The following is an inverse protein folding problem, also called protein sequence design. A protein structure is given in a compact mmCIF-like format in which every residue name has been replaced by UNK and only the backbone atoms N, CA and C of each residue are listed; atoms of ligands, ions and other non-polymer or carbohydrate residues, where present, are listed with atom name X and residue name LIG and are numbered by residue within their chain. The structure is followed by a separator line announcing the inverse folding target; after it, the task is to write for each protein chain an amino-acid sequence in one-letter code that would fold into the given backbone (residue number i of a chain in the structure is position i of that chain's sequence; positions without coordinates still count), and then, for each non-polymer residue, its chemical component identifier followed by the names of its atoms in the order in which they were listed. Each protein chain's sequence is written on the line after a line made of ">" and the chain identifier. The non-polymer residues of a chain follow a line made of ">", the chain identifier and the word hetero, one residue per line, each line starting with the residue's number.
data_IF_548044090747
#
_entry.id   IF_548044090747
#
_cell.length_a   1.000
_cell.length_b   1.000
_cell.length_c   1.000
_cell.angle_alpha   90.00
_cell.angle_beta   90.00
_cell.angle_gamma   90.00
#
_symmetry.space_group_name_H-M   'P 1'
#
loop_
_entity.id
_entity.type
_entity.pdbx_description
1 polymer ?
#
# COMPACT_ATOMS: atom_id res chain seq x y z
N UNK A 1 12.39 20.52 12.50
CA UNK A 1 11.20 20.81 11.72
C UNK A 1 10.92 19.26 10.30
N UNK A 2 9.72 18.86 10.98
CA UNK A 2 9.33 17.82 10.23
C UNK A 2 9.21 17.92 8.52
N UNK A 3 9.63 16.89 8.44
CA UNK A 3 9.76 16.79 6.70
C UNK A 3 8.33 16.24 6.14
N UNK A 4 8.45 16.40 5.07
CA UNK A 4 6.78 15.82 4.53
C UNK A 4 6.60 14.04 4.45
N UNK A 5 7.67 13.83 4.82
CA UNK A 5 7.01 12.18 5.51
C UNK A 5 6.95 12.09 6.66
N UNK A 6 7.40 12.68 7.61
CA UNK A 6 7.38 12.66 9.03
C UNK A 6 6.11 13.39 9.21
N UNK A 7 5.64 14.32 8.51
CA UNK A 7 4.29 14.85 8.29
C UNK A 7 2.91 13.88 8.34
N UNK A 8 3.50 13.24 6.89
CA UNK A 8 2.59 12.35 6.24
C UNK A 8 1.95 11.06 7.08
N UNK A 9 3.48 10.84 8.11
CA UNK A 9 3.47 9.42 9.53
C UNK A 9 2.53 9.61 9.94
N UNK A 10 2.75 11.22 10.55
CA UNK A 10 1.92 11.46 11.34
C UNK A 10 0.16 11.50 11.61
N UNK A 11 0.31 11.91 10.23
CA UNK A 11 -1.56 12.15 9.55
C UNK A 11 -1.98 10.91 9.49
N UNK A 12 -0.99 10.06 8.51
CA UNK A 12 -1.87 8.60 9.01
C UNK A 12 -2.12 7.81 9.88
N UNK A 13 -0.97 7.92 11.39
CA UNK A 13 -1.32 7.17 12.20
C UNK A 13 -2.66 8.29 12.96
N UNK A 14 -3.00 9.43 12.76
CA UNK A 14 -3.78 10.18 13.14
C UNK A 14 -5.44 9.67 12.18
N UNK A 15 -5.42 9.01 11.69
CA UNK A 15 -6.33 8.08 10.98
C UNK A 15 -6.80 9.06 9.72
N UNK A 16 -5.99 10.17 9.57
CA UNK A 16 -6.54 11.20 8.52
C UNK A 16 -6.10 10.96 7.25
N UNK A 17 -6.32 9.97 6.70
CA UNK A 17 -5.93 9.60 5.35
C UNK A 17 -6.05 10.35 4.10
N UNK A 18 -6.94 11.62 4.07
CA UNK A 18 -7.31 12.51 2.99
C UNK A 18 -6.26 13.69 3.28
N UNK A 19 -5.64 13.77 4.42
CA UNK A 19 -4.80 14.74 4.42
C UNK A 19 -3.61 13.73 4.13
N UNK A 20 -3.48 12.63 4.60
CA UNK A 20 -1.72 12.21 4.31
C UNK A 20 -1.46 11.84 3.37
N UNK A 21 -2.71 11.60 2.21
CA UNK A 21 -2.55 11.23 0.59
C UNK A 21 -1.46 12.16 0.00
N UNK A 22 -2.28 13.27 -0.14
CA UNK A 22 -1.17 14.30 -0.77
C UNK A 22 0.29 14.92 -0.59
N UNK A 23 0.78 14.39 0.59
CA UNK A 23 2.18 14.63 0.83
C UNK A 23 2.77 13.27 0.66
N UNK A 24 2.40 11.75 1.01
CA UNK A 24 2.53 10.66 0.36
C UNK A 24 3.04 10.73 -1.04
N UNK A 25 2.35 11.57 -1.99
CA UNK A 25 2.32 11.50 -3.35
C UNK A 25 3.29 12.26 -3.65
N UNK A 26 3.58 13.53 -3.08
CA UNK A 26 4.88 14.64 -2.89
C UNK A 26 6.08 13.30 -2.93
N UNK A 27 6.28 13.23 -1.44
CA UNK A 27 7.22 12.05 -1.48
C UNK A 27 7.44 11.06 -2.57
N UNK A 28 6.58 10.39 -2.34
CA UNK A 28 6.89 9.01 -3.94
C UNK A 28 7.36 9.88 -5.21
N UNK A 29 6.82 11.49 -5.65
CA UNK A 29 7.43 11.76 -6.62
C UNK A 29 8.65 12.53 -6.57
N UNK A 30 9.19 12.47 -5.33
CA UNK A 30 10.52 12.87 -4.73
C UNK A 30 11.38 11.58 -4.77
N UNK A 31 10.98 10.53 -3.82
CA UNK A 31 12.15 9.27 -4.23
C UNK A 31 11.22 8.22 -5.07
N UNK A 32 10.78 8.16 -5.94
CA UNK A 32 9.78 6.90 -6.37
C UNK A 32 10.44 5.82 -6.85
N UNK A 33 11.78 5.76 -6.07
CA UNK A 33 12.61 4.19 -5.78
C UNK A 33 12.22 3.40 -4.86
N UNK A 34 11.93 4.56 -3.75
CA UNK A 34 11.34 4.34 -2.08
C UNK A 34 10.42 3.36 -1.99
N UNK A 35 10.67 2.30 -1.46
CA UNK A 35 9.07 1.14 -1.23
C UNK A 35 8.23 1.94 -0.26
N UNK A 36 8.78 2.00 0.77
CA UNK A 36 8.40 2.59 2.36
C UNK A 36 7.14 3.52 1.98
N UNK A 37 7.38 4.92 1.31
CA UNK A 37 6.16 5.88 0.85
C UNK A 37 5.24 5.46 0.06
N UNK A 38 5.36 4.66 -0.74
CA UNK A 38 4.94 4.25 -2.18
C UNK A 38 3.75 3.12 -1.45
N UNK A 39 4.41 2.30 -0.67
CA UNK A 39 3.15 1.78 0.27
C UNK A 39 2.72 2.19 1.24
N UNK A 40 3.28 3.39 1.99
CA UNK A 40 2.05 4.13 2.56
C UNK A 40 0.91 4.29 2.07
N UNK A 41 1.26 5.52 0.94
CA UNK A 41 0.60 5.81 -0.29
C UNK A 41 -0.55 4.74 -0.43
N UNK A 42 0.05 3.37 -1.05
CA UNK A 42 -0.93 2.71 -1.33
C UNK A 42 -2.54 2.33 -0.70
N UNK A 43 -1.64 2.48 1.43
CA UNK A 43 -2.30 2.00 2.49
C UNK A 43 -3.29 3.22 2.98
N UNK A 44 -2.99 4.61 2.25
CA UNK A 44 -4.00 5.62 2.68
C UNK A 44 -4.96 5.49 1.10
N UNK A 45 -4.84 5.00 0.40
CA UNK A 45 -5.85 4.88 -1.20
C UNK A 45 -6.50 3.88 -0.41
N UNK A 46 -6.17 2.82 0.31
CA UNK A 46 -7.07 1.93 0.64
C UNK A 46 -7.85 2.32 1.63
N UNK A 47 -7.95 2.95 2.63
CA UNK A 47 -8.29 3.47 3.34
C UNK A 47 -9.38 4.47 3.55
N UNK A 48 -8.91 5.20 2.41
CA UNK A 48 -9.92 6.16 1.84
C UNK A 48 -10.98 5.71 0.38
N UNK A 49 -10.81 3.99 0.58
CA UNK A 49 -11.57 3.65 -0.23
C UNK A 49 -11.15 4.15 -1.87
N UNK A 50 -10.10 5.01 -2.34
CA UNK A 50 -9.98 4.81 -3.10
C UNK A 50 -8.64 3.40 -4.12
N UNK A 51 -9.65 2.59 -4.47
CA UNK A 51 -9.24 1.24 -4.28
C UNK A 51 -8.38 0.85 -5.85
N UNK A 52 -8.97 1.20 -7.06
CA UNK A 52 -8.11 1.44 -8.07
C UNK A 52 -6.58 1.93 -7.83
N UNK A 53 -6.64 3.25 -7.32
CA UNK A 53 -5.20 3.57 -7.14
C UNK A 53 -4.39 3.12 -6.37
N UNK A 54 -4.93 2.30 -5.33
CA UNK A 54 -4.20 1.43 -3.87
C UNK A 54 -3.36 0.57 -5.13
N UNK A 55 -4.37 -0.23 -5.82
CA UNK A 55 -3.82 -1.39 -7.17
C UNK A 55 -2.94 -0.93 -7.74
N UNK A 56 -2.77 0.48 -8.26
CA UNK A 56 -1.59 0.96 -9.30
C UNK A 56 -0.49 0.84 -8.51
N UNK A 57 -0.64 1.76 -7.28
CA UNK A 57 0.47 2.32 -6.54
C UNK A 57 1.15 0.59 -5.48
N UNK A 58 0.53 -0.63 -5.30
CA UNK A 58 0.66 -2.02 -4.82
C UNK A 58 1.54 -2.55 -6.05
N UNK A 59 0.86 -3.16 -7.26
CA UNK A 59 1.48 -3.71 -7.87
C UNK A 59 2.89 -2.79 -8.73
N UNK A 60 2.79 -1.46 -8.52
CA UNK A 60 4.26 -0.85 -8.80
C UNK A 60 5.33 -1.05 -7.77
N UNK A 61 5.11 -1.63 -6.12
CA UNK A 61 5.82 -2.18 -5.81
C UNK A 61 6.64 -3.41 -5.80
N UNK A 62 5.24 -4.25 -5.75
CA UNK A 62 5.38 -5.51 -6.45
C UNK A 62 6.52 -5.93 -7.59
N UNK A 63 6.60 -5.25 -8.53
CA UNK A 63 7.34 -5.31 -10.03
C UNK A 63 8.62 -5.20 -9.38
N UNK A 64 8.65 -3.53 -8.58
CA UNK A 64 10.25 -3.79 -8.18
C UNK A 64 11.12 -4.51 -6.83
N UNK A 65 9.80 -5.07 -6.43
CA UNK A 65 10.36 -6.26 -5.09
C UNK A 65 9.09 -6.92 -4.78
N UNK A 66 9.38 -8.09 -5.66
CA UNK A 66 8.69 -9.02 -5.90
C UNK A 66 8.69 -10.06 -4.61
N UNK A 67 9.41 -10.03 -3.70
CA UNK A 67 9.12 -10.51 -2.16
C UNK A 67 8.56 -9.86 -1.18
N UNK A 68 8.01 -8.89 -1.63
CA UNK A 68 7.16 -7.96 -0.84
C UNK A 68 5.94 -8.00 -0.25
N UNK A 69 5.90 -9.04 0.64
CA UNK A 69 4.59 -9.86 0.84
C UNK A 69 3.19 -9.21 1.77
N UNK A 70 3.86 -8.23 2.04
CA UNK A 70 2.79 -6.88 3.05
C UNK A 70 2.06 -6.45 1.65
N UNK A 71 2.70 -6.06 0.37
CA UNK A 71 2.16 -5.48 -0.59
C UNK A 71 1.05 -6.60 -1.68
N UNK A 72 1.93 -7.97 -1.35
CA UNK A 72 0.86 -8.74 -2.03
C UNK A 72 -0.36 -9.29 -1.16
N UNK A 73 -0.53 -9.13 0.39
CA UNK A 73 -1.46 -8.94 0.91
C UNK A 73 -2.43 -8.20 0.84
N UNK A 74 -1.80 -6.58 0.73
CA UNK A 74 -2.78 -5.68 0.18
C UNK A 74 -2.90 -5.69 -0.93
N UNK A 75 -2.86 -6.21 -1.66
CA UNK A 75 -3.50 -6.74 -3.53
C UNK A 75 -4.40 -6.94 -3.14
N UNK A 76 -4.42 -8.21 -2.60
CA UNK A 76 -5.23 -9.38 -2.87
C UNK A 76 -6.16 -9.11 -1.85
N UNK A 77 -6.63 -7.74 -0.90
CA UNK A 77 -7.26 -7.33 -0.07
C UNK A 77 -8.01 -6.52 -0.96
N UNK A 78 -7.04 -5.89 -2.25
CA UNK A 78 -7.80 -4.43 -2.31
C UNK A 78 -8.75 -5.20 -3.70
N UNK A 79 -8.22 -6.09 -3.85
CA UNK A 79 -8.93 -7.14 -5.28
C UNK A 79 -10.39 -7.53 -4.43
N UNK A 80 -10.20 -7.72 -3.79
CA UNK A 80 -11.13 -8.71 -2.47
C UNK A 80 -12.78 -7.19 -2.61
N UNK A 81 -11.89 -6.24 -2.04
CA UNK A 81 -13.20 -5.19 -1.95
C UNK A 81 -13.56 -4.13 -2.73
N UNK A 82 -12.99 -4.88 -4.34
CA UNK A 82 -13.06 -4.65 -5.83
C UNK A 82 -14.19 -5.68 -6.15
N UNK A 83 -14.67 -6.24 -5.12
CA UNK A 83 -15.17 -7.91 -6.10
C UNK A 83 -14.48 -8.61 -6.75
N UNK A 84 -12.87 -8.35 -7.10
CA UNK A 84 -12.53 -9.44 -7.79
C UNK A 84 -12.10 -10.62 -6.81
N UNK A 85 -12.52 -11.41 -7.11
CA UNK A 85 -11.93 -12.48 -5.76
C UNK A 85 -11.47 -13.30 -6.55
N UNK A 86 -11.72 -14.33 -7.62
CA UNK A 86 -11.03 -14.49 -8.36
C UNK A 86 -9.32 -14.21 -8.67
N UNK A 87 -8.86 -12.78 -8.43
CA UNK A 87 -7.98 -12.52 -9.06
C UNK A 87 -6.87 -12.06 -7.90
N UNK A 88 -8.05 -12.11 -6.60
CA UNK A 88 -7.35 -11.63 -5.28
C UNK A 88 -6.65 -13.18 -4.56
N UNK A 89 -7.44 -14.51 -5.06
CA UNK A 89 -7.41 -15.81 -4.41
C UNK A 89 -5.13 -15.97 -4.66
N UNK A 90 -5.12 -15.55 -5.62
CA UNK A 90 -3.46 -16.37 -5.58
C UNK A 90 -2.72 -15.80 -4.91
N UNK A 91 -3.21 -14.27 -4.62
CA UNK A 91 -2.41 -13.03 -3.87
C UNK A 91 -2.35 -13.58 -2.45
N UNK A 92 -3.64 -13.77 -1.88
CA UNK A 92 -4.29 -14.33 -0.51
C UNK A 92 -3.49 -15.28 -0.08
N UNK A 93 -3.27 -16.63 -1.22
CA UNK A 93 -2.51 -18.06 -0.65
C UNK A 93 -1.25 -17.24 -0.66
N UNK A 94 -0.57 -16.48 -1.47
CA UNK A 94 0.46 -16.35 -1.06
C UNK A 94 1.31 -15.92 -0.14
N UNK A 95 0.35 -15.02 0.24
CA UNK A 95 0.42 -14.12 1.69
C UNK A 95 0.44 -14.91 3.01
N UNK A 96 -0.49 -15.90 2.62
CA UNK A 96 -1.02 -16.26 4.21
C UNK A 96 0.07 -17.78 4.39
N UNK A 97 0.67 -18.07 3.36
CA UNK A 97 1.77 -19.11 3.68
C UNK A 97 3.06 -18.56 4.11
N UNK A 98 3.45 -17.22 3.83
CA UNK A 98 4.36 -16.48 3.96
C UNK A 98 4.21 -16.23 5.92
N UNK A 99 2.89 -15.84 5.86
CA UNK A 99 2.36 -15.31 7.17
C UNK A 99 2.27 -16.06 8.27
N UNK A 100 2.06 -17.81 7.57
CA UNK A 100 2.20 -18.67 8.64
C UNK A 100 3.24 -19.07 8.76
N UNK A 101 4.72 -18.70 8.06
CA UNK A 101 6.09 -19.21 8.35
C UNK A 101 6.54 -17.71 9.34
N UNK A 102 5.90 -16.65 8.95
CA UNK A 102 6.45 -15.64 9.81
C UNK A 102 5.84 -15.74 11.57
N UNK A 103 4.34 -16.18 11.42
CA UNK A 103 3.80 -15.78 12.91
C UNK A 103 3.94 -17.32 13.63
#
# INVERSE_FOLDING_TARGET
>A
MAGKWERAQLLFDAKDYRAAVPLLLEVVEEVPEHVAPRLLLARGYYHSAQLGRAEQQLRAVIERDPVEFYAQLMLGRTLERQGRHAEAAPWLRTAAAVGADLG
#
